data_IF_867068616666
#
_entry.id   IF_867068616666
#
_cell.length_a   1.000
_cell.length_b   1.000
_cell.length_c   1.000
_cell.angle_alpha   90.00
_cell.angle_beta   90.00
_cell.angle_gamma   90.00
#
_symmetry.space_group_name_H-M   'P 1'
#
loop_
_entity.id
_entity.type
_entity.pdbx_description
1 polymer ?
#
# COMPACT_ATOMS: atom_id res chain seq x y z
N UNK A 1 -13.19 1.79 -9.44
CA UNK A 1 -10.83 2.15 -9.23
C UNK A 1 -10.98 2.76 -10.57
N UNK A 2 -10.68 2.20 -11.89
CA UNK A 2 -10.51 3.20 -12.86
C UNK A 2 -11.74 4.61 -13.09
N UNK A 3 -12.58 4.43 -12.84
CA UNK A 3 -13.88 5.35 -13.25
C UNK A 3 -13.69 7.26 -11.88
N UNK A 4 -12.83 6.72 -10.73
CA UNK A 4 -11.78 7.33 -9.74
C UNK A 4 -10.53 8.14 -9.93
N UNK A 5 -10.13 6.94 -10.75
CA UNK A 5 -8.49 7.70 -11.39
C UNK A 5 -7.63 7.05 -10.92
N UNK A 6 -7.87 5.84 -10.40
CA UNK A 6 -6.60 4.43 -10.09
C UNK A 6 -5.58 4.41 -11.32
N UNK A 7 -4.64 4.33 -11.36
CA UNK A 7 -3.24 4.33 -12.13
C UNK A 7 -3.29 2.67 -11.60
N UNK A 8 -3.15 2.27 -10.87
CA UNK A 8 -3.12 0.83 -10.83
C UNK A 8 -3.82 0.03 -9.71
N UNK A 9 -4.30 -1.18 -9.79
CA UNK A 9 -4.86 -1.70 -8.68
C UNK A 9 -3.81 -3.38 -8.10
N UNK A 10 -4.06 -3.72 -7.40
CA UNK A 10 -3.37 -4.94 -6.52
C UNK A 10 -4.90 -6.11 -6.42
N UNK A 11 -4.37 -6.94 -6.93
CA UNK A 11 -5.24 -8.20 -6.58
C UNK A 11 -4.71 -9.72 -5.56
N UNK A 12 -5.45 -10.24 -4.89
CA UNK A 12 -4.69 -11.11 -3.98
C UNK A 12 -5.60 -12.77 -4.37
N UNK A 13 -4.85 -13.16 -4.13
CA UNK A 13 -5.19 -14.90 -4.29
C UNK A 13 -5.91 -15.40 -3.12
N UNK A 14 -6.53 -14.64 -2.38
CA UNK A 14 -7.22 -14.76 -1.20
C UNK A 14 -9.05 -15.08 -1.10
N UNK A 15 -9.34 -16.44 -0.50
CA UNK A 15 -11.11 -16.27 -0.73
C UNK A 15 -11.41 -14.75 0.02
N UNK A 16 -12.56 -14.16 -0.82
CA UNK A 16 -13.15 -13.10 -0.28
C UNK A 16 -13.62 -13.28 1.04
N UNK A 17 -14.54 -14.40 1.19
CA UNK A 17 -15.55 -14.51 1.97
C UNK A 17 -15.03 -14.28 3.58
N UNK A 18 -13.44 -14.94 3.44
CA UNK A 18 -12.47 -15.27 4.84
C UNK A 18 -11.23 -13.84 4.66
N UNK A 19 -11.47 -12.96 3.90
CA UNK A 19 -10.15 -11.92 3.52
C UNK A 19 -9.59 -11.81 5.11
N UNK A 20 -7.83 -11.94 4.87
CA UNK A 20 -7.18 -11.37 5.86
C UNK A 20 -6.44 -10.21 5.84
N UNK A 21 -5.61 -9.50 6.24
CA UNK A 21 -4.37 -8.82 6.05
C UNK A 21 -3.61 -10.34 5.79
N UNK A 22 -2.79 -9.73 5.58
CA UNK A 22 -0.97 -10.47 5.03
C UNK A 22 -0.37 -11.15 6.50
N UNK A 23 -0.35 -10.33 7.23
CA UNK A 23 0.69 -10.75 8.34
C UNK A 23 -0.26 -11.29 9.50
N UNK A 24 -1.75 -11.74 8.69
CA UNK A 24 -2.25 -12.32 10.05
C UNK A 24 -2.54 -13.85 9.60
N UNK A 25 -3.20 -14.61 10.76
CA UNK A 25 -3.24 -16.38 10.67
C UNK A 25 -4.77 -16.38 9.84
N UNK A 26 -4.78 -17.71 9.47
CA UNK A 26 -6.43 -18.11 9.07
C UNK A 26 -6.55 -17.99 7.41
N UNK A 27 -5.28 -17.12 6.83
CA UNK A 27 -5.52 -17.06 5.52
C UNK A 27 -5.61 -18.21 4.35
N UNK A 28 -6.59 -18.36 3.62
CA UNK A 28 -7.50 -19.20 2.79
C UNK A 28 -7.19 -18.53 1.12
N UNK A 29 -6.00 -19.82 0.63
CA UNK A 29 -6.34 -19.63 -0.62
C UNK A 29 -7.12 -19.67 -1.80
N UNK A 30 -7.57 -19.04 -2.89
CA UNK A 30 -8.46 -19.68 -3.94
C UNK A 30 -7.12 -20.36 -4.84
N UNK A 31 -7.66 -21.23 -5.70
CA UNK A 31 -6.85 -22.32 -6.66
C UNK A 31 -6.38 -21.20 -7.32
N UNK A 32 -5.52 -21.29 -8.10
CA UNK A 32 -4.51 -20.77 -9.06
C UNK A 32 -5.31 -20.19 -9.69
N UNK A 33 -5.87 -21.13 -10.79
CA UNK A 33 -7.03 -20.33 -11.98
C UNK A 33 -8.08 -19.81 -11.65
N UNK A 34 -8.45 -19.32 -9.98
CA UNK A 34 -9.55 -18.42 -9.91
C UNK A 34 -8.69 -17.27 -9.53
N UNK A 35 -7.73 -17.08 -9.21
CA UNK A 35 -6.31 -15.74 -9.19
C UNK A 35 -6.37 -15.32 -10.46
N UNK A 36 -5.95 -16.01 -11.12
CA UNK A 36 -5.92 -16.07 -12.98
C UNK A 36 -7.18 -15.15 -13.44
N UNK A 37 -8.38 -15.96 -13.18
CA UNK A 37 -9.23 -15.29 -13.67
C UNK A 37 -9.77 -14.01 -12.96
N UNK A 38 -9.23 -14.04 -11.86
CA UNK A 38 -9.45 -12.66 -11.37
C UNK A 38 -8.66 -11.45 -12.14
N UNK A 39 -7.53 -11.49 -12.21
CA UNK A 39 -6.61 -11.02 -13.08
C UNK A 39 -7.32 -10.53 -14.77
N UNK A 40 -7.51 -11.68 -15.48
CA UNK A 40 -8.13 -11.73 -16.78
C UNK A 40 -9.37 -10.79 -16.73
N UNK A 41 -10.06 -10.74 -15.44
CA UNK A 41 -11.28 -10.20 -15.55
C UNK A 41 -10.55 -8.60 -15.14
N UNK A 42 -10.18 -8.14 -14.19
CA UNK A 42 -9.49 -7.24 -13.89
C UNK A 42 -9.10 -6.21 -15.33
N UNK A 43 -8.24 -7.18 -15.75
CA UNK A 43 -7.77 -6.58 -17.55
C UNK A 43 -8.41 -6.49 -18.77
N UNK A 44 -10.01 -7.42 -18.99
CA UNK A 44 -11.15 -6.98 -19.33
C UNK A 44 -11.35 -5.56 -18.67
N UNK A 45 -11.30 -4.96 -17.77
CA UNK A 45 -12.49 -3.85 -17.50
C UNK A 45 -11.58 -2.90 -17.41
N UNK A 46 -10.24 -3.19 -17.42
CA UNK A 46 -9.43 -1.98 -18.10
C UNK A 46 -9.64 -1.94 -19.81
N UNK A 47 -9.54 -2.49 -19.93
CA UNK A 47 -9.49 -3.23 -21.77
C UNK A 47 -11.07 -2.16 -22.43
N UNK A 48 -11.88 -2.82 -21.68
CA UNK A 48 -12.90 -2.37 -22.54
C UNK A 48 -13.26 -0.15 -21.65
N UNK A 49 -12.46 -0.18 -20.81
CA UNK A 49 -12.30 1.49 -20.68
C UNK A 49 -11.75 2.04 -21.18
N UNK A 50 -10.79 1.54 -22.46
CA UNK A 50 -9.95 1.99 -23.13
C UNK A 50 -8.71 2.28 -22.20
N UNK A 51 -8.09 2.34 -20.74
CA UNK A 51 -7.39 2.58 -19.80
C UNK A 51 -5.92 1.70 -19.55
N UNK A 52 -4.40 2.04 -20.06
CA UNK A 52 -3.85 0.71 -19.15
C UNK A 52 -3.42 0.89 -17.79
N UNK A 53 -4.55 0.56 -17.81
CA UNK A 53 -4.68 0.37 -15.57
C UNK A 53 -3.83 -0.96 -15.38
N UNK A 54 -2.51 -0.72 -14.51
CA UNK A 54 -1.63 -1.42 -13.96
C UNK A 54 -2.24 -2.10 -12.86
N UNK A 55 -1.82 -3.25 -13.31
CA UNK A 55 -2.10 -4.81 -12.52
C UNK A 55 -1.04 -5.16 -11.62
N UNK A 56 -1.46 -5.45 -10.64
CA UNK A 56 -0.24 -6.14 -9.51
C UNK A 56 -0.84 -7.19 -8.97
N UNK A 57 -0.31 -8.49 -9.16
CA UNK A 57 -0.77 -9.85 -9.06
C UNK A 57 0.00 -9.91 -7.25
N UNK A 58 -0.75 -10.41 -6.41
CA UNK A 58 -0.27 -10.26 -5.12
C UNK A 58 -0.87 -12.01 -4.81
N UNK A 59 0.30 -12.61 -4.19
CA UNK A 59 0.08 -13.96 -3.78
C UNK A 59 -0.24 -13.81 -2.07
N UNK A 60 -0.56 -14.45 -1.66
CA UNK A 60 -0.39 -14.85 0.10
C UNK A 60 0.11 -15.84 0.93
N UNK A 61 0.34 -17.05 -0.70
CA UNK A 61 0.99 -18.44 -0.23
C UNK A 61 2.06 -18.41 0.80
N UNK A 62 3.12 -17.56 1.08
CA UNK A 62 4.32 -17.90 1.67
C UNK A 62 3.40 -18.26 3.27
N UNK A 63 2.58 -17.50 3.85
CA UNK A 63 1.98 -18.15 5.12
C UNK A 63 0.49 -18.68 5.17
N UNK A 64 -0.38 -18.75 3.89
CA UNK A 64 -1.23 -19.25 4.64
C UNK A 64 -1.54 -21.11 4.09
N UNK A 65 -1.83 -21.29 5.07
CA UNK A 65 -1.93 -22.84 5.18
C UNK A 65 -3.16 -23.54 4.58
N UNK A 66 -4.57 -22.60 4.07
CA UNK A 66 -5.48 -22.94 3.51
C UNK A 66 -5.72 -23.10 2.22
N UNK A 67 -6.51 -23.75 1.59
CA UNK A 67 -6.42 -23.48 0.48
C UNK A 67 -7.90 -23.89 -0.26
N UNK A 68 -9.00 -23.63 -0.74
CA UNK A 68 -10.48 -24.15 -1.09
C UNK A 68 -11.09 -25.22 -1.76
N UNK A 69 -9.90 -25.39 -2.62
CA UNK A 69 -9.77 -26.93 -3.59
C UNK A 69 -8.69 -27.49 -3.95
N UNK A 70 -8.43 -28.53 -3.99
CA UNK A 70 -7.44 -29.20 -4.57
C UNK A 70 -7.23 -29.55 -7.02
N UNK A 71 -8.36 -28.65 -6.62
CA UNK A 71 -8.49 -28.80 -8.49
C UNK A 71 -7.25 -28.62 -9.64
N UNK A 72 -6.88 -27.92 -9.26
CA UNK A 72 -5.67 -26.80 -10.09
C UNK A 72 -4.25 -27.58 -9.82
N UNK A 73 -3.68 -28.00 -11.09
CA UNK A 73 -2.07 -28.66 -10.77
C UNK A 73 -1.42 -28.12 -10.08
N UNK A 74 -1.04 -27.20 -10.23
CA UNK A 74 -0.21 -25.91 -9.68
C UNK A 74 -0.20 -25.85 -8.46
N UNK A 75 -1.23 -26.44 -7.46
CA UNK A 75 -1.64 -26.13 -6.09
C UNK A 75 -1.55 -27.93 -5.70
N UNK A 76 -1.84 -28.69 -6.61
CA UNK A 76 -1.29 -30.10 -5.84
C UNK A 76 -0.44 -30.41 -5.12
N UNK A 77 0.76 -29.71 -5.61
CA UNK A 77 2.09 -30.20 -5.16
C UNK A 77 2.48 -29.81 -3.77
N UNK A 78 1.72 -28.80 -3.42
CA UNK A 78 1.23 -28.12 -1.88
C UNK A 78 0.43 -28.74 -1.22
N UNK A 79 -0.54 -29.32 -1.44
CA UNK A 79 -1.46 -29.78 -0.75
C UNK A 79 -0.83 -31.12 -0.02
N UNK A 80 -1.46 -31.24 1.14
CA UNK A 80 -0.99 -32.34 2.43
C UNK A 80 -2.21 -33.70 2.33
N UNK A 81 -3.15 -33.29 1.98
CA UNK A 81 -4.35 -34.43 1.39
C UNK A 81 -5.13 -34.16 2.91
N UNK A 82 -5.04 -33.51 3.95
CA UNK A 82 -6.09 -33.18 4.70
C UNK A 82 -6.58 -32.19 4.76
N UNK A 83 -7.87 -31.78 5.30
CA UNK A 83 -9.14 -30.74 5.29
C UNK A 83 -9.22 -30.13 6.28
N UNK A 84 -9.73 -29.22 6.78
CA UNK A 84 -10.55 -28.68 8.19
C UNK A 84 -12.05 -29.00 8.51
N UNK A 85 -12.24 -28.60 9.33
CA UNK A 85 -13.97 -28.72 9.52
C UNK A 85 -15.18 -28.06 8.57
N UNK A 86 -14.53 -27.02 7.89
CA UNK A 86 -15.27 -26.34 7.26
C UNK A 86 -14.88 -26.58 5.79
N UNK A 87 -14.20 -27.44 5.67
CA UNK A 87 -13.74 -28.00 4.33
C UNK A 87 -12.93 -27.69 3.54
N UNK A 88 -12.22 -26.77 3.83
CA UNK A 88 -10.66 -26.11 3.12
C UNK A 88 -9.59 -27.45 3.18
N UNK A 89 -8.76 -27.34 2.25
CA UNK A 89 -7.41 -28.28 2.11
C UNK A 89 -6.57 -27.29 2.90
N UNK A 90 -5.84 -28.36 3.97
CA UNK A 90 -4.02 -27.93 4.06
C UNK A 90 -3.10 -28.05 2.91
N UNK A 91 -2.14 -26.58 2.97
CA UNK A 91 -1.38 -26.81 2.35
C UNK A 91 -0.17 -26.59 2.78
N UNK A 92 1.22 -26.70 2.37
CA UNK A 92 2.56 -26.65 2.60
C UNK A 92 2.94 -25.21 2.06
N UNK A 93 2.18 -23.84 3.52
CA UNK A 93 2.74 -22.52 2.74
C UNK A 93 4.36 -22.49 2.38
N UNK A 94 4.85 -21.38 2.19
CA UNK A 94 6.33 -20.65 2.13
C UNK A 94 6.46 -19.97 0.38
N UNK A 95 7.91 -20.36 0.40
CA UNK A 95 8.79 -19.84 -1.02
C UNK A 95 8.34 -20.63 -1.89
N UNK A 96 8.30 -21.85 -2.13
CA UNK A 96 8.31 -22.96 -3.30
C UNK A 96 6.55 -22.60 -3.69
N UNK A 97 5.72 -22.63 -2.68
CA UNK A 97 4.40 -22.26 -3.55
C UNK A 97 4.15 -20.70 -3.71
N UNK A 98 4.81 -20.11 -2.52
CA UNK A 98 4.78 -18.41 -3.58
C UNK A 98 5.54 -18.06 -5.30
N UNK A 99 6.50 -19.03 -5.18
CA UNK A 99 7.33 -18.83 -6.19
C UNK A 99 6.44 -19.45 -7.69
N UNK A 100 5.64 -20.58 -7.14
CA UNK A 100 4.55 -21.52 -8.03
C UNK A 100 3.79 -20.37 -8.76
N UNK A 101 3.08 -20.19 -7.79
CA UNK A 101 1.59 -18.47 -7.83
C UNK A 101 2.12 -17.58 -8.66
N UNK A 102 3.54 -17.20 -8.23
CA UNK A 102 4.11 -15.70 -8.96
C UNK A 102 4.17 -16.17 -10.27
N UNK A 103 4.45 -17.31 -10.58
CA UNK A 103 4.97 -17.57 -12.35
C UNK A 103 3.53 -17.93 -12.75
N UNK A 104 2.54 -18.47 -12.04
CA UNK A 104 1.36 -18.58 -12.87
C UNK A 104 0.55 -17.03 -13.16
N UNK A 105 1.03 -15.98 -12.24
CA UNK A 105 0.13 -15.24 -12.02
C UNK A 105 1.26 -13.80 -13.75
N UNK A 106 2.18 -14.00 -13.64
CA UNK A 106 3.27 -13.17 -14.40
C UNK A 106 2.59 -12.96 -15.58
N UNK A 107 1.96 -13.48 -16.64
CA UNK A 107 1.86 -13.36 -17.77
C UNK A 107 0.29 -12.72 -17.73
N UNK A 108 -0.28 -12.43 -16.38
CA UNK A 108 -2.21 -11.57 -16.39
C UNK A 108 -1.75 -10.52 -15.59
N UNK A 109 -0.62 -10.09 -15.18
CA UNK A 109 -0.25 -8.88 -14.13
C UNK A 109 1.03 -8.07 -15.18
N UNK A 110 0.98 -6.55 -14.86
CA UNK A 110 2.09 -5.75 -15.00
C UNK A 110 3.28 -6.10 -13.71
N UNK A 111 2.83 -6.03 -12.61
CA UNK A 111 3.95 -6.30 -11.11
C UNK A 111 3.19 -7.51 -10.58
N UNK A 112 4.63 -8.19 -10.17
CA UNK A 112 4.10 -9.64 -9.31
C UNK A 112 4.46 -9.16 -8.07
N UNK A 113 3.74 -9.57 -6.66
CA UNK A 113 3.95 -9.42 -4.85
C UNK A 113 3.87 -10.77 -3.85
N UNK A 114 5.02 -10.74 -3.54
CA UNK A 114 4.73 -11.45 -2.60
C UNK A 114 4.52 -10.93 -1.42
N UNK A 115 3.46 -11.08 -0.49
CA UNK A 115 3.24 -10.94 1.27
C UNK A 115 4.41 -11.92 1.87
N UNK A 116 4.88 -11.29 2.90
CA UNK A 116 6.40 -12.03 3.63
C UNK A 116 5.95 -11.83 5.10
N UNK A 117 6.44 -13.03 6.00
CA UNK A 117 6.25 -13.08 7.20
C UNK A 117 7.55 -12.02 7.87
N UNK A 118 8.39 -11.49 7.50
CA UNK A 118 9.57 -10.82 7.80
C UNK A 118 9.95 -10.28 6.64
N UNK A 119 10.85 -9.09 7.18
CA UNK A 119 11.64 -8.23 6.15
C UNK A 119 12.92 -8.76 5.67
N UNK A 120 13.04 -10.08 4.68
CA UNK A 120 13.88 -10.50 4.43
C UNK A 120 14.48 -10.13 2.78
N UNK A 121 15.65 -10.51 3.02
CA UNK A 121 16.48 -9.75 1.77
C UNK A 121 17.00 -11.20 1.03
N UNK A 122 17.06 -12.32 1.65
CA UNK A 122 17.20 -13.37 1.18
C UNK A 122 15.58 -14.45 0.50
N UNK A 123 14.92 -13.95 0.98
CA UNK A 123 13.56 -14.59 0.53
C UNK A 123 13.20 -13.58 -0.74
N UNK A 124 13.42 -12.60 -0.75
CA UNK A 124 13.41 -11.20 -1.70
C UNK A 124 14.08 -11.86 -2.92
N UNK A 125 15.28 -12.11 -2.51
CA UNK A 125 16.20 -12.39 -3.45
C UNK A 125 15.95 -13.71 -4.01
N UNK A 126 15.56 -14.64 -3.61
CA UNK A 126 14.64 -16.24 -4.01
C UNK A 126 13.80 -16.03 -5.00
N UNK A 127 12.88 -15.58 -4.77
CA UNK A 127 11.45 -15.21 -5.21
C UNK A 127 11.82 -14.29 -6.41
N UNK A 128 12.68 -13.15 -6.05
CA UNK A 128 12.53 -12.17 -7.56
C UNK A 128 13.46 -13.12 -8.82
N UNK A 129 14.53 -13.83 -8.49
CA UNK A 129 14.96 -14.26 -9.06
C UNK A 129 14.22 -16.01 -9.62
N UNK A 130 13.62 -16.44 -9.22
CA UNK A 130 12.25 -17.24 -9.79
C UNK A 130 11.69 -17.09 -10.40
N UNK A 131 11.31 -16.25 -10.48
CA UNK A 131 10.18 -15.35 -11.14
C UNK A 131 10.52 -14.67 -12.52
N UNK A 132 11.98 -13.88 -12.95
CA UNK A 132 12.40 -13.22 -13.11
C UNK A 132 13.39 -14.07 -14.61
N UNK A 133 13.56 -15.21 -13.70
CA UNK A 133 14.43 -16.57 -14.78
C UNK A 133 13.14 -16.92 -15.59
N UNK A 134 12.30 -16.93 -15.35
CA UNK A 134 10.85 -17.57 -16.22
C UNK A 134 10.90 -16.47 -16.91
N UNK A 135 10.47 -15.06 -16.61
CA UNK A 135 10.02 -14.18 -16.91
C UNK A 135 10.60 -12.92 -17.04
N UNK A 136 11.87 -12.79 -17.96
CA UNK A 136 12.61 -11.58 -17.85
C UNK A 136 12.35 -10.38 -17.61
N UNK A 137 12.63 -9.75 -16.98
CA UNK A 137 11.76 -8.22 -17.04
C UNK A 137 11.17 -7.86 -15.82
N UNK A 138 10.38 -9.15 -15.88
CA UNK A 138 9.06 -8.54 -14.59
C UNK A 138 9.18 -7.97 -13.86
N UNK A 139 8.44 -7.03 -13.21
CA UNK A 139 8.79 -5.85 -12.53
C UNK A 139 7.39 -6.78 -11.02
N UNK A 140 8.14 -6.08 -9.98
CA UNK A 140 8.31 -6.72 -8.71
C UNK A 140 7.80 -5.77 -7.86
N UNK A 141 6.73 -5.65 -7.13
CA UNK A 141 5.71 -5.05 -5.60
C UNK A 141 6.67 -5.48 -4.15
N UNK A 142 7.17 -4.78 -3.46
CA UNK A 142 7.36 -5.59 -1.96
C UNK A 142 6.73 -4.14 -1.02
N UNK A 143 5.95 -4.95 -0.05
CA UNK A 143 5.21 -4.09 1.10
C UNK A 143 6.40 -4.26 2.12
N UNK A 144 6.46 -3.26 3.06
CA UNK A 144 7.75 -2.70 3.60
C UNK A 144 6.68 -2.50 4.65
N UNK A 145 6.53 -3.39 5.23
CA UNK A 145 5.01 -3.52 6.53
C UNK A 145 5.45 -3.17 7.55
N UNK A 146 4.58 -2.23 8.10
CA UNK A 146 4.77 -1.85 9.43
C UNK A 146 4.45 -2.97 10.47
N UNK A 147 3.57 -4.12 10.40
CA UNK A 147 3.09 -5.19 10.68
C UNK A 147 4.56 -5.69 11.16
N UNK A 148 5.84 -5.43 10.69
CA UNK A 148 7.33 -6.22 11.24
C UNK A 148 7.73 -5.45 12.49
N UNK A 149 8.06 -6.08 12.98
CA UNK A 149 9.05 -5.73 14.03
C UNK A 149 10.22 -5.22 13.32
N UNK A 150 11.05 -4.24 12.71
CA UNK A 150 11.76 -4.11 11.62
C UNK A 150 13.35 -3.84 12.75
N UNK A 151 13.35 -3.86 13.71
CA UNK A 151 14.47 -3.44 14.51
C UNK A 151 15.08 -4.81 15.47
N UNK A 152 13.41 -5.91 15.46
CA UNK A 152 13.95 -7.21 16.31
C UNK A 152 14.51 -8.18 15.05
N UNK A 153 14.16 -7.17 13.66
CA UNK A 153 14.49 -7.96 12.75
C UNK A 153 15.87 -7.94 12.22
N UNK A 154 15.95 -6.75 11.79
CA UNK A 154 17.25 -6.48 10.91
C UNK A 154 18.19 -5.30 11.75
N UNK A 155 19.14 -5.26 11.82
CA UNK A 155 20.28 -3.64 12.06
C UNK A 155 19.83 -3.23 11.21
N UNK A 156 20.84 -1.99 11.48
CA UNK A 156 20.63 -0.40 11.14
C UNK A 156 21.12 -0.14 9.59
N UNK A 157 22.39 -1.01 9.73
CA UNK A 157 22.82 -1.01 8.10
C UNK A 157 22.17 -1.16 7.17
N UNK A 158 21.43 -2.58 7.90
CA UNK A 158 20.53 -3.38 6.78
C UNK A 158 19.09 -2.49 6.16
N UNK A 159 18.26 -2.07 7.48
CA UNK A 159 17.54 -1.19 7.50
C UNK A 159 17.40 0.06 6.55
N UNK A 160 18.70 0.97 6.73
CA UNK A 160 19.50 1.75 5.66
C UNK A 160 19.02 1.87 4.04
N UNK A 161 19.60 0.49 4.02
CA UNK A 161 19.80 0.16 2.71
C UNK A 161 19.03 -0.99 1.84
N UNK A 162 17.59 -1.35 3.17
CA UNK A 162 16.70 -2.53 2.36
C UNK A 162 16.07 -1.87 1.30
N UNK A 163 15.52 -0.72 0.91
CA UNK A 163 14.80 -0.33 0.06
C UNK A 163 15.20 -0.11 -1.23
N UNK A 164 17.03 -0.16 -1.04
CA UNK A 164 18.15 0.46 -2.18
C UNK A 164 18.44 -1.49 -2.96
N UNK A 165 18.12 -2.00 -2.14
CA UNK A 165 18.67 -3.49 -2.10
C UNK A 165 17.48 -4.31 -2.99
N UNK A 166 16.23 -3.97 -2.27
CA UNK A 166 15.12 -4.41 -3.20
C UNK A 166 14.74 -4.06 -4.56
N UNK A 167 15.50 -2.70 -4.62
CA UNK A 167 15.29 -1.97 -6.22
C UNK A 167 15.82 -2.55 -7.35
N UNK A 168 17.17 -3.06 -6.53
CA UNK A 168 18.16 -3.66 -7.24
C UNK A 168 17.85 -5.24 -7.93
N UNK A 169 17.12 -5.86 -7.39
CA UNK A 169 16.09 -7.30 -7.41
C UNK A 169 14.87 -7.47 -8.33
N UNK A 170 14.44 -5.88 -8.57
CA UNK A 170 13.31 -5.95 -9.64
C UNK A 170 12.19 -5.14 -9.07
N UNK A 171 12.47 -5.17 -7.71
CA UNK A 171 11.28 -4.53 -6.87
C UNK A 171 11.24 -2.91 -6.96
N UNK A 172 10.60 -2.58 -8.30
CA UNK A 172 10.18 -1.21 -8.49
C UNK A 172 8.71 -0.27 -7.92
N UNK A 173 8.00 -1.00 -7.40
CA UNK A 173 6.93 -0.76 -6.32
C UNK A 173 7.25 -0.99 -5.00
N UNK A 174 7.27 -0.23 -4.20
CA UNK A 174 7.50 -0.37 -2.71
C UNK A 174 7.22 0.81 -1.47
N UNK A 175 6.25 0.43 -0.82
CA UNK A 175 5.00 1.00 -0.50
C UNK A 175 5.39 0.72 1.13
N UNK A 176 5.05 1.18 2.46
CA UNK A 176 4.74 1.31 3.68
C UNK A 176 3.22 1.24 3.49
N UNK A 177 2.34 0.22 3.61
CA UNK A 177 0.83 0.25 3.61
C UNK A 177 0.03 1.29 5.18
N UNK A 178 0.77 1.05 5.83
CA UNK A 178 0.37 1.36 7.08
C UNK A 178 0.84 2.72 8.00
N UNK A 179 1.50 3.35 7.14
CA UNK A 179 2.32 4.91 7.39
C UNK A 179 1.57 5.72 7.73
N UNK A 180 0.32 6.00 7.13
CA UNK A 180 -0.07 7.11 7.58
C UNK A 180 -1.06 7.37 8.84
N UNK A 181 -1.44 5.76 9.18
CA UNK A 181 -1.99 5.56 10.11
C UNK A 181 -1.23 5.54 11.18
N UNK A 182 0.07 4.85 11.42
CA UNK A 182 1.17 5.30 12.38
C UNK A 182 1.24 6.38 12.85
N UNK A 183 1.21 7.18 11.45
CA UNK A 183 1.91 8.48 11.74
C UNK A 183 0.71 9.60 12.47
N UNK A 184 -0.72 9.38 11.67
CA UNK A 184 -1.41 10.33 12.41
C UNK A 184 -1.78 10.03 13.79
N UNK A 185 -2.01 8.52 14.53
CA UNK A 185 -2.50 8.37 15.79
C UNK A 185 -1.56 8.22 16.80
N UNK A 186 -0.26 8.16 16.42
CA UNK A 186 0.64 8.74 17.33
C UNK A 186 0.80 9.73 17.51
N UNK A 187 0.97 10.85 16.57
CA UNK A 187 1.11 12.31 16.84
C UNK A 187 -0.03 12.99 17.42
N UNK A 188 -1.54 12.40 17.33
CA UNK A 188 -2.83 13.19 17.85
C UNK A 188 -2.46 12.29 19.08
N UNK A 189 -2.30 11.35 19.28
CA UNK A 189 -2.35 10.47 21.10
C UNK A 189 -1.33 11.28 21.73
N UNK A 190 -0.23 11.78 21.16
CA UNK A 190 1.24 12.20 21.79
C UNK A 190 0.57 13.64 21.86
N UNK A 191 0.43 14.00 21.24
CA UNK A 191 -0.07 15.85 21.33
C UNK A 191 -0.75 16.03 22.55
N UNK A 192 -3.00 14.62 22.21
CA UNK A 192 -3.53 14.92 23.50
C UNK A 192 -2.98 14.56 25.11
N UNK A 193 -1.96 14.01 24.86
CA UNK A 193 -1.40 13.41 26.50
C UNK A 193 -0.81 14.53 26.72
N UNK A 194 0.00 15.29 26.29
CA UNK A 194 0.48 16.76 26.65
C UNK A 194 -0.45 18.13 26.85
N UNK A 195 -1.31 18.00 25.97
CA UNK A 195 -2.37 19.09 25.79
C UNK A 195 -3.12 18.94 27.43
N UNK A 196 -3.23 17.91 27.51
CA UNK A 196 -4.29 17.70 28.89
C UNK A 196 -3.67 18.56 30.28
N UNK A 197 -2.18 18.39 29.87
CA UNK A 197 -1.22 18.48 30.89
C UNK A 197 -1.19 20.09 30.90
N UNK A 198 -0.92 20.94 29.57
CA UNK A 198 0.01 21.90 29.51
C UNK A 198 -1.17 22.87 28.28
N UNK A 199 -2.18 22.45 28.20
CA UNK A 199 -2.89 23.31 27.17
C UNK A 199 -2.15 24.08 26.09
N UNK A 200 -1.98 24.98 25.34
CA UNK A 200 -1.80 25.96 24.00
C UNK A 200 -0.52 25.41 24.28
N UNK A 201 0.55 25.38 25.04
CA UNK A 201 1.57 25.51 25.41
C UNK A 201 2.39 24.33 24.47
N UNK A 202 1.82 22.87 24.38
CA UNK A 202 1.78 21.34 24.00
C UNK A 202 1.42 21.85 22.25
N UNK A 203 0.52 22.53 21.96
CA UNK A 203 0.06 22.54 20.67
C UNK A 203 1.10 23.82 19.96
N UNK A 204 1.19 24.60 20.60
CA UNK A 204 2.42 25.32 20.23
C UNK A 204 3.58 24.79 20.01
N UNK A 205 4.18 23.99 20.61
CA UNK A 205 5.70 23.09 20.66
C UNK A 205 5.59 21.90 19.55
N UNK A 206 4.48 21.49 19.60
CA UNK A 206 3.99 20.34 18.76
C UNK A 206 3.81 20.01 17.68
N UNK A 207 2.89 21.14 17.12
CA UNK A 207 2.18 21.25 16.17
C UNK A 207 3.03 22.47 15.36
N UNK A 208 2.57 23.85 15.69
CA UNK A 208 2.34 25.13 15.32
C UNK A 208 3.93 25.53 14.95
N UNK A 209 4.74 25.09 15.94
CA UNK A 209 6.15 25.85 15.86
C UNK A 209 6.90 25.01 14.60
N UNK A 210 6.77 23.45 15.11
CA UNK A 210 7.58 22.56 13.78
C UNK A 210 6.90 23.16 12.11
N UNK A 211 5.82 23.45 12.21
CA UNK A 211 4.87 23.75 11.18
C UNK A 211 5.71 25.16 10.38
N UNK A 212 5.84 26.04 11.37
CA UNK A 212 5.96 26.94 10.74
C UNK A 212 7.76 26.77 10.41
N UNK A 213 8.57 26.24 10.99
CA UNK A 213 9.98 25.48 11.01
C UNK A 213 9.66 24.74 9.82
N UNK A 214 8.96 24.20 9.01
CA UNK A 214 8.90 23.44 7.82
C UNK A 214 8.68 23.85 6.60
N UNK A 215 7.81 24.93 6.65
CA UNK A 215 7.95 26.03 5.74
C UNK A 215 8.95 25.91 4.53
N UNK A 216 10.26 26.34 5.22
CA UNK A 216 11.37 26.50 4.09
C UNK A 216 11.75 25.10 3.82
N UNK A 217 11.34 24.05 3.94
CA UNK A 217 11.44 22.44 3.56
C UNK A 217 10.41 22.24 2.62
N UNK A 218 9.52 23.05 2.06
CA UNK A 218 8.36 22.99 1.43
C UNK A 218 6.60 22.72 2.33
N UNK A 219 6.69 22.63 3.32
CA UNK A 219 5.29 22.56 3.96
C UNK A 219 4.37 23.86 3.93
N UNK A 220 3.26 24.08 3.27
CA UNK A 220 2.60 24.99 3.27
C UNK A 220 0.93 25.31 3.69
N UNK A 221 0.59 24.36 4.92
CA UNK A 221 -0.38 24.11 5.19
C UNK A 221 -0.34 24.55 6.80
N UNK A 222 0.43 25.44 6.97
CA UNK A 222 0.72 26.36 7.80
C UNK A 222 -0.31 27.45 7.54
N UNK A 223 -0.59 27.92 6.43
CA UNK A 223 -1.49 28.71 5.81
C UNK A 223 -2.82 27.69 5.63
N UNK A 224 -3.86 27.41 6.08
CA UNK A 224 -4.66 26.37 6.02
C UNK A 224 -5.80 26.46 5.38
N UNK A 225 -5.95 28.15 4.84
CA UNK A 225 -7.41 28.62 4.27
C UNK A 225 -6.74 28.49 2.97
N UNK A 226 -5.71 29.07 2.27
CA UNK A 226 -4.95 29.04 1.58
C UNK A 226 -4.81 27.66 0.59
N UNK A 227 -4.31 26.52 1.55
CA UNK A 227 -3.84 25.28 1.51
C UNK A 227 -5.37 24.31 0.54
N UNK A 228 -6.67 24.94 1.61
CA UNK A 228 -7.87 23.96 1.21
C UNK A 228 -8.63 24.55 0.04
N UNK A 229 -8.14 26.14 -0.52
CA UNK A 229 -8.35 26.40 -2.05
C UNK A 229 -9.17 27.94 -1.84
N UNK A 230 -9.33 28.36 -0.49
CA UNK A 230 -10.10 29.48 -0.46
C UNK A 230 -9.82 30.94 -1.51
N UNK A 231 -8.29 30.38 -2.13
CA UNK A 231 -7.96 31.45 -2.90
C UNK A 231 -8.66 31.48 -4.64
N UNK A 232 -8.88 29.70 -4.61
CA UNK A 232 -9.14 29.48 -5.61
C UNK A 232 -10.81 29.96 -6.22
N UNK A 233 -11.30 29.78 -4.56
CA UNK A 233 -12.76 30.27 -4.50
C UNK A 233 -12.90 31.58 -4.64
N UNK A 234 -12.46 32.54 -4.40
CA UNK A 234 -11.98 34.05 -4.30
C UNK A 234 -12.09 34.47 -6.21
N UNK A 235 -10.84 33.27 -6.60
CA UNK A 235 -10.79 33.73 -8.16
C UNK A 235 -12.05 33.34 -8.98
N UNK A 236 -13.01 32.20 -8.84
CA UNK A 236 -13.94 31.71 -9.31
C UNK A 236 -14.87 33.01 -9.22
N UNK A 237 -15.17 33.18 -7.93
CA UNK A 237 -16.11 34.34 -7.48
C UNK A 237 -15.76 35.80 -8.36
N UNK A 238 -14.63 35.91 -8.33
CA UNK A 238 -14.37 37.28 -8.99
C UNK A 238 -14.55 36.84 -10.74
N UNK A 239 -14.51 36.26 -11.20
CA UNK A 239 -15.03 35.64 -12.60
C UNK A 239 -16.01 35.74 -12.98
N UNK A 240 -17.19 34.80 -11.73
CA UNK A 240 -18.43 35.17 -11.90
C UNK A 240 -19.22 36.86 -11.63
N UNK A 241 -18.23 37.14 -11.35
CA UNK A 241 -18.73 38.53 -10.88
C UNK A 241 -18.13 39.75 -11.14
N UNK A 242 -17.33 39.65 -12.49
CA UNK A 242 -16.70 40.73 -13.46
C UNK A 242 -15.85 41.49 -12.50
N UNK A 243 -14.97 40.99 -11.35
CA UNK A 243 -13.88 41.29 -10.63
C UNK A 243 -14.50 42.33 -9.51
N UNK A 244 -15.83 42.57 -9.37
CA UNK A 244 -16.70 43.29 -8.48
C UNK A 244 -17.21 42.81 -6.79
N UNK A 245 -16.51 41.49 -7.10
CA UNK A 245 -17.21 41.18 -5.81
C UNK A 245 -16.75 41.80 -4.42
N UNK A 246 -17.46 42.13 -3.42
CA UNK A 246 -17.05 42.44 -2.10
C UNK A 246 -17.08 41.60 -0.88
N UNK A 247 -17.03 40.06 -1.10
CA UNK A 247 -17.09 39.44 -1.15
C UNK A 247 -16.25 38.17 -0.52
N UNK A 248 -15.04 38.39 -0.71
CA UNK A 248 -13.96 38.10 -0.96
C UNK A 248 -13.30 36.89 -0.15
N UNK A 249 -12.88 36.36 0.33
CA UNK A 249 -12.53 34.99 1.92
C UNK A 249 -11.16 35.83 2.12
N UNK A 250 -9.87 35.95 1.45
CA UNK A 250 -8.63 35.80 2.02
C UNK A 250 -8.52 37.29 2.27
N UNK A 251 -9.01 38.19 1.38
CA UNK A 251 -8.42 39.92 1.80
C UNK A 251 -9.37 40.19 3.30
N UNK A 252 -8.30 40.44 4.35
CA UNK A 252 -8.88 40.77 5.35
C UNK A 252 -8.60 39.52 6.38
N UNK A 253 -8.71 38.33 5.58
CA UNK A 253 -8.51 36.99 7.01
C UNK A 253 -7.43 37.27 7.99
N UNK A 254 -7.54 36.37 8.86
CA UNK A 254 -6.44 36.30 10.07
C UNK A 254 -5.32 35.84 9.10
N UNK A 255 -5.25 34.87 8.48
CA UNK A 255 -4.07 34.06 7.59
C UNK A 255 -3.39 34.91 6.94
N UNK A 256 -3.60 36.53 6.05
CA UNK A 256 -3.43 37.10 5.38
C UNK A 256 -2.47 38.25 6.81
N UNK A 257 -2.87 38.37 7.71
CA UNK A 257 -2.53 38.86 8.96
C UNK A 257 -1.88 38.84 9.11
N UNK A 258 -1.01 37.19 9.85
CA UNK A 258 -0.72 36.69 11.08
C UNK A 258 0.25 35.42 10.93
N UNK A 259 0.23 35.30 9.37
CA UNK A 259 0.97 34.07 8.58
C UNK A 259 1.58 34.08 7.48
N UNK A 260 2.78 35.35 7.49
CA UNK A 260 3.57 35.54 6.53
C UNK A 260 4.81 34.84 6.61
#
# INVERSE_FOLDING_TARGET
MIEAGAAGVHFEDQLASVKKCGHMGGKVLVPTREAVAKLVAARLAADVLGVPTVLVARTDAEAADLLTADVDANDQPFCTGERTVEGFYRTKPGLEQAISRGLAYAPYADLVWCETGTPDLEFARKFAQAVRKAHPGKLMAYNCSPSFNWKKNLDDATIARFQQELGAMGYKYQFITLAGIHSMWFHMFDLAQDYVQRGMTAYIEKVQEPEFAARDRGYTFVSHQQEVGTGYFDEVTTAIQGGKSSVTALTGSTEEAQFH
#
